data_IF_507079683998
#
_entry.id   IF_507079683998
#
_cell.length_a   1.000
_cell.length_b   1.000
_cell.length_c   1.000
_cell.angle_alpha   90.00
_cell.angle_beta   90.00
_cell.angle_gamma   90.00
#
_symmetry.space_group_name_H-M   'P 1'
#
loop_
_entity.id
_entity.type
_entity.pdbx_description
1 polymer ?
#
# COMPACT_ATOMS: atom_id res chain seq x y z
N UNK A 1 -1.04 -17.64 6.87
CA UNK A 1 -0.18 -16.19 6.96
C UNK A 1 1.10 -17.03 5.72
N UNK A 2 1.79 -17.49 6.31
CA UNK A 2 3.20 -17.70 5.49
C UNK A 2 2.76 -17.71 3.64
N UNK A 3 1.71 -18.89 3.83
CA UNK A 3 1.60 -19.58 2.16
C UNK A 3 1.13 -17.52 1.30
N UNK A 4 0.82 -17.04 2.33
CA UNK A 4 -0.37 -15.89 1.83
C UNK A 4 1.06 -14.88 1.20
N UNK A 5 2.24 -14.73 2.37
CA UNK A 5 3.44 -13.93 1.92
C UNK A 5 4.09 -14.50 1.20
N UNK A 6 4.61 -15.82 1.40
CA UNK A 6 5.43 -16.56 -0.02
C UNK A 6 4.61 -16.34 -1.61
N UNK A 7 2.72 -15.99 -1.83
CA UNK A 7 2.40 -16.40 -2.71
C UNK A 7 2.55 -14.46 -3.17
N UNK A 8 2.56 -13.85 -2.54
CA UNK A 8 3.03 -11.93 -2.66
C UNK A 8 4.68 -11.84 -2.82
N UNK A 9 5.74 -12.53 -2.20
CA UNK A 9 6.85 -12.44 -3.00
C UNK A 9 7.13 -13.02 -3.82
N UNK A 10 6.77 -14.08 -4.39
CA UNK A 10 6.87 -14.74 -5.88
C UNK A 10 6.54 -13.76 -6.47
N UNK A 11 4.82 -13.32 -6.68
CA UNK A 11 4.69 -12.36 -7.76
C UNK A 11 4.85 -11.39 -7.69
N UNK A 12 5.30 -10.44 -6.77
CA UNK A 12 5.69 -8.80 -6.72
C UNK A 12 7.48 -8.89 -6.41
N UNK A 13 8.21 -9.75 -6.05
CA UNK A 13 9.55 -9.15 -5.84
C UNK A 13 10.26 -10.02 -6.83
N UNK A 14 10.10 -11.75 -6.72
CA UNK A 14 10.55 -12.46 -7.87
C UNK A 14 10.25 -12.10 -9.20
N UNK A 15 9.23 -11.39 -9.48
CA UNK A 15 9.07 -10.74 -10.69
C UNK A 15 9.49 -9.08 -11.29
N UNK A 16 10.16 -9.05 -9.90
CA UNK A 16 10.94 -7.53 -9.98
C UNK A 16 9.65 -6.67 -10.58
N UNK A 17 8.28 -6.75 -9.97
CA UNK A 17 6.81 -6.12 -9.99
C UNK A 17 7.30 -4.74 -9.26
N UNK A 18 7.52 -5.40 -7.73
CA UNK A 18 7.31 -3.98 -6.94
C UNK A 18 8.44 -3.49 -7.26
N UNK A 19 9.87 -3.81 -7.24
CA UNK A 19 11.29 -2.46 -7.16
C UNK A 19 10.91 -1.52 -8.34
N UNK A 20 10.41 -2.46 -9.56
CA UNK A 20 10.72 -1.40 -10.79
C UNK A 20 9.08 -0.32 -10.64
N UNK A 21 8.08 -0.51 -9.65
CA UNK A 21 7.26 0.25 -9.31
C UNK A 21 8.05 1.46 -7.95
N UNK A 22 8.92 1.04 -7.10
CA UNK A 22 9.11 1.85 -5.92
C UNK A 22 10.50 2.85 -6.35
N UNK A 23 11.47 2.34 -7.64
CA UNK A 23 12.16 2.76 -8.19
C UNK A 23 11.40 4.04 -8.87
N UNK A 24 10.63 4.29 -9.28
CA UNK A 24 9.56 5.28 -9.91
C UNK A 24 9.20 6.14 -8.89
N UNK A 25 8.99 5.61 -7.47
CA UNK A 25 9.01 6.75 -6.27
C UNK A 25 10.19 6.91 -5.52
N UNK A 26 10.81 8.06 -6.40
CA UNK A 26 12.15 8.37 -5.89
C UNK A 26 11.94 10.16 -5.78
N UNK A 27 11.61 10.30 -4.33
CA UNK A 27 11.24 11.99 -4.32
C UNK A 27 11.20 11.40 -2.34
N UNK A 28 11.56 12.90 -1.92
CA UNK A 28 12.27 13.08 -0.96
C UNK A 28 11.21 12.74 0.26
N UNK A 29 9.75 13.02 0.17
CA UNK A 29 8.86 12.49 0.81
C UNK A 29 8.39 10.84 1.18
N UNK A 30 9.04 10.09 -0.04
CA UNK A 30 8.57 8.91 0.25
C UNK A 30 10.59 8.40 1.09
N UNK A 31 11.64 9.00 0.55
CA UNK A 31 12.60 8.50 1.50
C UNK A 31 12.71 9.13 2.69
N UNK A 32 12.65 10.11 2.92
CA UNK A 32 12.31 10.57 4.32
C UNK A 32 11.21 9.25 5.47
N UNK A 33 10.01 9.41 4.63
CA UNK A 33 9.29 8.18 5.18
C UNK A 33 10.26 6.79 5.71
N UNK A 34 10.27 6.50 4.21
CA UNK A 34 11.08 5.16 4.46
C UNK A 34 12.40 4.79 5.79
N UNK A 35 13.39 6.13 5.73
CA UNK A 35 14.23 6.03 6.75
C UNK A 35 13.78 6.06 8.31
N UNK A 36 12.59 6.66 8.45
CA UNK A 36 11.86 6.77 9.97
C UNK A 36 11.33 5.69 10.20
N UNK A 37 10.84 4.82 9.11
CA UNK A 37 10.37 3.53 9.45
C UNK A 37 11.16 2.28 9.42
N UNK A 38 12.36 2.47 9.08
CA UNK A 38 13.72 1.44 8.93
C UNK A 38 13.85 1.52 10.53
N UNK A 39 14.47 2.95 11.24
CA UNK A 39 14.57 3.20 12.79
C UNK A 39 13.73 2.87 13.05
N UNK A 40 13.55 2.14 14.69
CA UNK A 40 12.81 2.00 16.02
C UNK A 40 12.52 3.54 16.42
N UNK A 41 13.93 4.54 17.20
CA UNK A 41 13.98 5.55 16.97
C UNK A 41 13.45 6.88 16.18
N UNK A 42 13.08 6.74 15.34
CA UNK A 42 12.31 7.20 14.57
C UNK A 42 11.13 7.13 13.93
N UNK A 43 10.60 6.11 14.64
CA UNK A 43 8.94 5.70 13.56
C UNK A 43 8.46 7.45 14.84
N UNK A 44 8.36 7.77 15.60
CA UNK A 44 7.69 8.52 16.22
C UNK A 44 7.64 9.69 15.65
N UNK A 45 8.77 10.30 14.64
CA UNK A 45 8.70 11.46 13.62
C UNK A 45 7.91 11.17 12.27
N UNK A 46 7.96 9.58 12.07
CA UNK A 46 6.98 9.28 11.31
C UNK A 46 5.56 9.81 11.31
N UNK A 47 5.17 9.47 12.44
CA UNK A 47 3.45 9.36 13.04
C UNK A 47 3.07 11.24 13.57
N UNK A 48 4.19 11.98 13.71
CA UNK A 48 4.03 13.04 13.93
C UNK A 48 3.71 13.78 12.58
N UNK A 49 4.02 13.02 11.41
CA UNK A 49 4.28 13.94 10.23
C UNK A 49 2.94 13.51 9.46
N UNK A 50 1.88 14.19 9.86
CA UNK A 50 0.53 13.77 9.27
C UNK A 50 0.39 13.98 7.55
N UNK A 51 1.36 14.41 7.21
CA UNK A 51 2.03 14.53 5.17
C UNK A 51 2.49 13.26 4.87
N UNK A 52 3.41 13.12 5.94
CA UNK A 52 4.25 11.72 5.53
C UNK A 52 3.50 10.53 5.43
N UNK A 53 2.54 10.64 6.34
CA UNK A 53 1.47 9.38 6.44
C UNK A 53 0.72 9.12 5.83
N UNK A 54 -0.02 10.63 5.15
CA UNK A 54 -0.70 9.85 4.20
C UNK A 54 -0.41 9.90 2.69
N UNK A 55 1.15 10.48 2.90
CA UNK A 55 1.76 9.86 1.32
C UNK A 55 2.19 8.59 1.44
N UNK A 56 2.49 8.28 2.35
CA UNK A 56 3.12 6.30 2.10
C UNK A 56 1.26 5.76 1.85
N UNK A 57 0.61 6.16 2.52
CA UNK A 57 -0.65 5.75 2.61
C UNK A 57 -1.42 5.59 1.05
N UNK A 58 -0.95 6.91 0.16
CA UNK A 58 -1.58 7.19 -0.97
C UNK A 58 -0.23 6.27 -1.82
N UNK A 59 1.05 5.83 -1.93
CA UNK A 59 1.69 4.96 -2.52
C UNK A 59 1.08 3.74 -2.54
N UNK A 60 0.55 3.33 -0.85
CA UNK A 60 0.37 1.88 -0.63
C UNK A 60 -0.80 1.54 -1.33
N UNK A 61 -1.67 2.44 -1.86
CA UNK A 61 -2.99 2.09 -2.10
C UNK A 61 -2.87 2.47 -4.02
N UNK A 62 -1.66 2.80 -4.41
CA UNK A 62 -1.18 3.19 -5.68
C UNK A 62 -0.56 1.49 -5.88
N UNK A 63 0.18 1.63 -4.94
CA UNK A 63 0.90 -0.37 -5.33
C UNK A 63 -0.28 -1.48 -5.24
N UNK A 64 -1.23 -1.43 -4.52
CA UNK A 64 -2.21 -2.35 -4.31
C UNK A 64 -3.65 -2.09 -5.83
N UNK A 65 -3.38 -0.95 -6.27
CA UNK A 65 -4.19 -1.03 -7.59
C UNK A 65 -3.41 -1.44 -8.53
N UNK A 66 -2.50 -1.40 -8.49
CA UNK A 66 -1.43 -1.81 -10.02
C UNK A 66 -0.80 -3.40 -9.84
N UNK A 67 -0.54 -3.36 -8.40
CA UNK A 67 0.19 -5.26 -7.93
C UNK A 67 -0.81 -5.81 -7.46
N UNK A 68 -1.86 -5.64 -6.60
CA UNK A 68 -2.60 -6.79 -6.15
C UNK A 68 -3.48 -7.65 -6.51
N UNK A 69 -3.28 -8.56 -6.84
CA UNK A 69 -3.93 -9.61 -7.80
C UNK A 69 -5.76 -9.80 -7.33
N UNK A 70 -6.62 -9.87 -8.26
CA UNK A 70 -7.97 -9.63 -8.64
C UNK A 70 -8.44 -10.68 -7.21
N UNK A 71 -8.23 -11.83 -7.51
CA UNK A 71 -8.06 -12.98 -6.91
C UNK A 71 -7.89 -13.57 -5.31
N UNK A 72 -6.95 -12.37 -5.25
CA UNK A 72 -6.90 -12.29 -3.54
C UNK A 72 -7.49 -10.85 -2.86
N UNK A 73 -8.90 -10.53 -3.79
CA UNK A 73 -9.51 -9.19 -3.03
C UNK A 73 -10.20 -10.04 -2.20
N UNK A 74 -10.80 -11.59 -2.32
CA UNK A 74 -12.19 -12.03 -1.44
C UNK A 74 -10.98 -12.73 -0.07
N UNK A 75 -9.88 -12.35 -0.11
CA UNK A 75 -8.91 -14.12 0.54
C UNK A 75 -9.05 -13.11 2.09
N UNK A 76 -9.62 -13.50 3.56
CA UNK A 76 -9.16 -13.17 4.60
C UNK A 76 -7.47 -12.82 4.79
N UNK A 77 -7.26 -11.33 5.17
CA UNK A 77 -5.29 -11.20 5.36
C UNK A 77 -5.03 -11.46 4.02
N UNK A 78 -5.15 -11.32 2.76
CA UNK A 78 -4.50 -11.47 1.76
C UNK A 78 -3.81 -9.73 1.56
N UNK A 79 -4.82 -8.47 2.70
CA UNK A 79 -4.17 -7.14 2.81
C UNK A 79 -3.18 -7.85 3.71
N UNK A 80 -3.27 -8.20 4.59
CA UNK A 80 -1.89 -8.28 5.54
C UNK A 80 -0.67 -8.84 5.40
N UNK A 81 -1.23 -9.67 4.08
CA UNK A 81 0.15 -10.53 3.55
C UNK A 81 0.64 -9.66 2.68
N UNK A 82 0.18 -8.82 1.75
CA UNK A 82 0.40 -7.90 0.84
C UNK A 82 1.47 -6.83 1.78
N UNK A 83 1.10 -6.29 2.76
CA UNK A 83 1.31 -5.12 3.58
C UNK A 83 2.62 -5.70 4.14
N UNK A 84 3.10 -6.77 4.63
CA UNK A 84 3.65 -7.77 5.43
C UNK A 84 4.90 -8.18 3.90
N UNK A 85 4.89 -8.24 3.25
CA UNK A 85 5.34 -8.60 1.98
C UNK A 85 6.42 -6.84 1.17
N UNK A 86 5.58 -6.13 1.28
CA UNK A 86 5.92 -4.61 0.83
C UNK A 86 6.79 -4.60 2.29
N UNK A 87 6.15 -4.38 3.84
CA UNK A 87 7.23 -4.00 4.62
C UNK A 87 8.69 -4.84 5.09
N UNK A 88 8.64 -6.26 4.36
CA UNK A 88 9.91 -6.88 4.32
C UNK A 88 10.67 -6.21 2.89
N UNK A 89 10.46 -6.51 2.35
CA UNK A 89 10.94 -6.21 0.74
C UNK A 89 12.03 -4.54 1.42
N UNK A 90 10.99 -3.53 1.83
CA UNK A 90 12.11 -1.99 2.36
C UNK A 90 12.52 -1.83 3.46
N UNK A 91 12.66 -3.62 3.94
CA UNK A 91 13.64 -3.63 5.27
C UNK A 91 12.93 -2.95 6.44
N UNK A 92 11.92 -2.83 6.98
CA UNK A 92 11.32 -1.48 7.39
C UNK A 92 11.27 -2.11 9.11
N UNK A 93 11.31 -1.81 10.24
CA UNK A 93 11.76 -1.32 11.67
C UNK A 93 10.34 -2.51 11.87
N UNK A 94 11.05 -3.84 12.56
CA UNK A 94 9.80 -4.62 13.01
C UNK A 94 8.96 -4.13 14.34
N UNK A 95 9.34 -2.68 14.85
CA UNK A 95 8.46 -2.20 16.00
C UNK A 95 7.24 -1.52 14.86
N UNK A 96 7.23 -1.41 13.65
CA UNK A 96 6.25 -0.75 12.77
C UNK A 96 5.38 -1.82 11.96
N UNK A 97 4.06 -1.50 12.18
CA UNK A 97 2.99 -2.41 11.13
C UNK A 97 2.75 -1.12 10.49
N UNK A 98 1.99 -1.39 9.07
CA UNK A 98 1.16 -1.23 8.32
C UNK A 98 -0.38 -1.65 9.07
N UNK A 99 -1.30 -0.46 9.08
CA UNK A 99 -2.81 -0.59 9.35
C UNK A 99 -3.47 -0.74 8.05
N UNK A 100 -3.61 -2.20 8.36
CA UNK A 100 -4.20 -3.03 6.84
C UNK A 100 -5.34 -2.43 6.77
N UNK A 101 -6.25 -2.14 7.52
CA UNK A 101 -7.85 -1.53 7.70
C UNK A 101 -7.55 -0.32 7.42
N UNK A 102 -6.67 0.47 7.88
CA UNK A 102 -6.57 1.95 6.91
C UNK A 102 -6.69 1.75 5.54
N UNK A 103 -5.31 1.31 4.70
CA UNK A 103 -6.02 0.67 3.78
C UNK A 103 -6.76 0.17 2.92
N UNK A 104 -7.35 -0.87 3.49
CA UNK A 104 -8.96 -1.25 3.33
C UNK A 104 -9.58 0.17 3.09
N UNK A 105 -9.99 1.02 4.20
CA UNK A 105 -10.68 2.11 4.03
C UNK A 105 -10.65 2.93 2.78
N UNK A 106 -9.29 3.25 2.81
CA UNK A 106 -8.66 4.33 1.71
C UNK A 106 -9.24 3.31 0.17
N UNK A 107 -8.82 2.15 0.05
CA UNK A 107 -9.76 0.96 -1.17
C UNK A 107 -11.27 1.34 -1.57
N UNK A 108 -12.02 1.06 -0.23
CA UNK A 108 -12.98 0.88 -0.61
C UNK A 108 -13.80 2.47 -0.80
N UNK A 109 -12.90 3.47 -0.25
CA UNK A 109 -13.81 5.03 -0.75
C UNK A 109 -13.23 5.64 -2.04
N UNK A 110 -12.23 5.14 -2.69
CA UNK A 110 -11.80 5.62 -3.43
C UNK A 110 -12.44 4.97 -4.66
N UNK A 111 -12.92 3.53 -4.82
CA UNK A 111 -13.75 2.48 -5.54
C UNK A 111 -15.16 3.57 -5.53
N UNK A 112 -16.18 3.79 -4.37
CA UNK A 112 -16.77 4.87 -4.37
C UNK A 112 -16.97 5.57 -4.95
N UNK A 113 -15.56 6.34 -5.40
CA UNK A 113 -15.74 7.95 -5.31
C UNK A 113 -16.01 7.59 -7.38
N UNK A 114 -15.71 6.77 -7.88
CA UNK A 114 -15.11 6.18 -9.00
C UNK A 114 -16.62 5.39 -9.73
N UNK A 115 -17.08 4.42 -8.96
CA UNK A 115 -18.79 3.90 -9.20
C UNK A 115 -19.34 5.32 -9.19
N UNK A 116 -19.97 6.61 -8.53
CA UNK A 116 -20.56 7.38 -7.99
C UNK A 116 -20.19 8.25 -9.27
N UNK A 117 -19.12 8.91 -10.06
CA UNK A 117 -18.93 9.35 -11.01
C UNK A 117 -19.35 9.09 -12.49
N UNK A 118 -19.02 7.73 -12.50
CA UNK A 118 -19.70 6.62 -13.64
C UNK A 118 -21.39 6.79 -13.55
N UNK A 119 -22.10 6.39 -12.21
CA UNK A 119 -23.17 6.51 -12.30
C UNK A 119 -24.06 7.86 -12.39
N UNK A 120 -23.24 9.14 -12.31
CA UNK A 120 -23.65 10.21 -12.56
C UNK A 120 -23.55 10.92 -14.10
N UNK A 121 -22.32 10.30 -14.84
CA UNK A 121 -22.26 10.68 -16.17
C UNK A 121 -23.63 9.80 -16.90
N UNK A 122 -24.15 9.01 -16.50
CA UNK A 122 -24.97 7.54 -16.97
C UNK A 122 -26.51 8.88 -16.62
N UNK A 123 -26.74 9.34 -15.94
CA UNK A 123 -27.76 10.16 -15.11
C UNK A 123 -28.04 11.40 -16.33
N UNK A 124 -26.74 12.03 -16.57
CA UNK A 124 -26.50 13.48 -17.24
C UNK A 124 -26.98 13.06 -18.58
N UNK A 125 -26.75 11.84 -18.68
CA UNK A 125 -26.41 11.95 -20.66
C UNK A 125 -28.34 11.05 -21.30
N UNK A 126 -29.13 11.92 -20.92
CA UNK A 126 -30.98 11.86 -21.23
C UNK A 126 -30.98 13.16 -21.46
#
# INVERSE_FOLDING_TARGET
MDRLINFFTITLISSEKLENRIEKINNKCWKTSIEYLQNSDTIGNFFANRKLVNYVYSILYELHRDLFPEEMKKIRGSMKAFLITIHNFLLLSKEFTFDSSKLQNIVKQRKKRYDNIDKSKINNGN
#
